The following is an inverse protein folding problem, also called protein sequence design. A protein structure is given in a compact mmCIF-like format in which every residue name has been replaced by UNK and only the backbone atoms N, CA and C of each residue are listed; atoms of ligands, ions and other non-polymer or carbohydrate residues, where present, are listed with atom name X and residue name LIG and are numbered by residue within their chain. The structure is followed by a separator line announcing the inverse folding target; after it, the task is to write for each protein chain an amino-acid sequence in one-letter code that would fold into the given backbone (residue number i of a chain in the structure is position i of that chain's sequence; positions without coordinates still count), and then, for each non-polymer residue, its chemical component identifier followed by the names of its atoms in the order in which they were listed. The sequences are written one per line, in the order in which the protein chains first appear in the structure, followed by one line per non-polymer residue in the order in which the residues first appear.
data_IF_908306178261
#
_entry.id   IF_908306178261
#
_cell.length_a   1.000
_cell.length_b   1.000
_cell.length_c   1.000
_cell.angle_alpha   90.00
_cell.angle_beta   90.00
_cell.angle_gamma   90.00
#
_symmetry.space_group_name_H-M   'P 1'
#
loop_
_entity.id
_entity.type
_entity.pdbx_description
1 polymer ?
#
# COMPACT_ATOMS: atom_id res chain seq x y z
N UNK A 1 13.12 -3.07 9.00
CA UNK A 1 12.33 -1.92 8.22
C UNK A 1 11.96 -0.62 8.73
N UNK A 2 11.67 -0.45 9.82
CA UNK A 2 11.43 0.62 10.65
C UNK A 2 12.21 1.76 10.87
N UNK A 3 13.52 1.45 11.22
CA UNK A 3 14.83 1.77 11.27
C UNK A 3 15.34 2.79 10.00
N UNK A 4 15.54 1.81 8.90
CA UNK A 4 15.96 2.08 8.02
C UNK A 4 14.56 3.06 6.89
N UNK A 5 13.83 3.28 7.30
CA UNK A 5 12.44 4.28 6.93
C UNK A 5 12.60 5.61 7.98
N UNK A 6 13.02 5.67 9.05
CA UNK A 6 13.47 6.60 10.37
C UNK A 6 14.77 7.44 9.59
N UNK A 7 15.31 6.89 9.57
CA UNK A 7 16.75 7.25 9.36
C UNK A 7 16.59 7.88 7.43
N UNK A 8 15.99 7.37 6.51
CA UNK A 8 15.95 8.26 5.20
C UNK A 8 14.83 9.47 5.58
N UNK A 9 14.01 9.71 5.98
CA UNK A 9 13.04 10.54 6.41
C UNK A 9 13.90 11.35 6.86
N UNK A 10 14.81 11.30 8.10
CA UNK A 10 15.74 12.18 8.44
C UNK A 10 16.48 12.39 7.42
N UNK A 11 17.19 11.76 6.50
CA UNK A 11 18.12 12.12 5.92
C UNK A 11 17.73 13.49 4.83
N UNK A 12 16.46 13.13 4.17
CA UNK A 12 15.70 13.89 2.93
C UNK A 12 15.13 15.17 3.97
N UNK A 13 14.32 15.18 4.92
CA UNK A 13 13.70 16.39 5.53
C UNK A 13 14.83 17.59 5.97
N UNK A 14 16.54 16.60 6.38
CA UNK A 14 17.12 17.71 7.08
C UNK A 14 18.35 18.21 5.44
N UNK A 15 17.62 17.66 4.20
CA UNK A 15 18.35 18.14 3.42
C UNK A 15 17.75 18.96 2.79
N UNK A 16 16.44 19.48 2.56
CA UNK A 16 15.38 20.12 2.44
C UNK A 16 15.61 21.31 2.85
N UNK A 17 15.33 21.49 4.07
CA UNK A 17 15.29 22.28 5.30
C UNK A 17 16.98 23.24 5.14
N UNK A 18 18.13 22.36 5.26
CA UNK A 18 18.99 23.12 5.49
C UNK A 18 19.35 23.77 3.38
N UNK A 19 18.34 23.49 2.39
CA UNK A 19 18.88 24.29 1.43
C UNK A 19 17.31 25.62 1.01
N UNK A 20 16.50 25.82 2.33
CA UNK A 20 15.86 26.60 2.35
C UNK A 20 16.38 27.79 3.22
N UNK A 21 17.14 27.39 4.66
CA UNK A 21 17.72 27.95 6.09
C UNK A 21 18.62 28.96 4.78
N UNK A 22 19.70 27.97 3.93
CA UNK A 22 20.52 28.65 3.74
C UNK A 22 19.90 29.85 2.53
N UNK A 23 19.03 30.14 2.03
CA UNK A 23 18.35 30.72 0.99
C UNK A 23 18.31 32.28 1.83
N UNK A 24 17.82 32.17 3.02
CA UNK A 24 17.28 33.15 3.76
C UNK A 24 18.89 33.61 4.59
N UNK A 25 19.41 33.08 4.96
CA UNK A 25 20.69 33.32 5.85
C UNK A 25 21.42 33.90 4.82
N UNK A 26 21.23 34.53 3.37
CA UNK A 26 22.15 35.22 2.51
C UNK A 26 22.16 37.14 2.36
N UNK A 27 20.91 37.55 3.23
CA UNK A 27 21.15 39.09 3.33
C UNK A 27 22.16 39.24 4.75
N UNK A 28 23.18 40.51 4.56
CA UNK A 28 23.43 40.84 5.14
C UNK A 28 22.92 40.92 6.44
N UNK A 29 22.83 40.50 7.64
CA UNK A 29 22.46 40.91 8.69
C UNK A 29 24.21 40.87 9.62
N UNK A 30 24.14 41.43 10.95
CA UNK A 30 24.94 41.81 11.83
C UNK A 30 24.75 40.39 12.32
N UNK A 31 26.39 39.61 12.96
CA UNK A 31 26.23 38.17 13.76
C UNK A 31 25.68 37.96 14.64
N UNK A 32 24.82 39.19 15.67
CA UNK A 32 23.63 38.53 16.56
C UNK A 32 22.48 38.20 15.83
N UNK A 33 21.90 38.62 14.90
CA UNK A 33 20.53 38.71 14.95
C UNK A 33 20.97 37.42 13.61
N UNK A 34 21.67 37.19 13.29
CA UNK A 34 22.23 35.53 12.83
C UNK A 34 22.47 34.50 13.58
N UNK A 35 22.92 35.02 14.91
CA UNK A 35 22.68 33.90 16.00
C UNK A 35 21.42 33.57 16.43
N UNK A 36 20.51 34.80 16.39
CA UNK A 36 18.78 34.75 16.86
C UNK A 36 17.84 34.10 16.79
N UNK A 37 18.38 34.19 14.72
CA UNK A 37 17.63 33.57 13.98
C UNK A 37 18.10 31.62 13.70
N UNK A 38 19.30 31.95 13.82
CA UNK A 38 19.68 30.63 14.17
C UNK A 38 18.72 29.56 14.92
N UNK A 39 18.68 29.95 15.87
CA UNK A 39 18.54 29.44 17.58
C UNK A 39 16.47 29.29 17.15
N UNK A 40 16.09 30.45 16.91
CA UNK A 40 14.41 30.45 16.69
C UNK A 40 14.37 29.14 15.00
N UNK A 41 14.66 29.64 14.06
CA UNK A 41 14.82 28.66 13.19
C UNK A 41 15.15 27.43 13.43
N UNK A 42 15.82 26.88 13.95
CA UNK A 42 16.19 25.69 14.76
C UNK A 42 14.95 25.05 15.72
N UNK A 43 14.48 25.86 16.47
CA UNK A 43 13.41 25.68 16.97
C UNK A 43 11.75 24.92 16.51
N UNK A 44 11.60 26.30 15.29
CA UNK A 44 10.62 26.17 14.87
C UNK A 44 10.36 24.60 13.43
N UNK A 45 11.95 24.72 12.99
CA UNK A 45 11.90 23.43 12.55
C UNK A 45 12.03 22.22 13.17
N UNK A 46 12.72 22.52 14.40
CA UNK A 46 12.66 20.94 15.25
C UNK A 46 11.28 20.43 15.39
N UNK A 47 10.07 21.56 15.87
CA UNK A 47 9.07 21.48 16.58
C UNK A 47 8.33 20.77 15.26
N UNK A 48 8.41 21.36 13.72
CA UNK A 48 7.61 20.88 12.95
C UNK A 48 8.07 19.47 12.23
N UNK A 49 9.32 19.15 12.33
CA UNK A 49 9.85 17.64 12.20
C UNK A 49 9.11 17.18 13.63
N UNK A 50 8.81 17.29 14.44
CA UNK A 50 8.31 16.15 15.55
C UNK A 50 7.08 16.07 15.66
N UNK A 51 6.25 17.48 15.03
CA UNK A 51 5.13 17.28 14.93
C UNK A 51 4.89 16.14 13.68
N UNK A 52 5.41 16.12 12.45
CA UNK A 52 5.71 15.45 11.79
C UNK A 52 5.75 13.94 11.84
N UNK A 53 6.99 13.83 12.38
CA UNK A 53 7.16 12.16 12.65
C UNK A 53 6.56 12.11 14.00
N UNK A 54 5.63 12.60 14.54
CA UNK A 54 4.58 12.01 15.85
C UNK A 54 3.45 11.70 15.13
N UNK A 55 3.02 12.36 13.85
CA UNK A 55 1.60 12.39 13.33
C UNK A 55 1.95 10.96 12.40
N UNK A 56 3.17 10.67 11.48
CA UNK A 56 3.55 9.27 10.91
C UNK A 56 3.76 8.13 11.52
N UNK A 57 3.97 8.31 12.81
CA UNK A 57 4.79 7.44 14.02
C UNK A 57 3.15 6.73 14.49
N UNK A 58 2.23 7.59 14.99
CA UNK A 58 0.70 7.85 15.17
C UNK A 58 0.06 6.89 14.25
N UNK A 59 0.17 7.21 12.87
CA UNK A 59 -0.68 6.65 11.76
C UNK A 59 -0.02 5.13 11.70
N UNK A 60 1.48 5.13 11.43
CA UNK A 60 1.93 3.55 11.46
C UNK A 60 1.83 2.62 12.66
N UNK A 61 1.41 3.09 13.93
CA UNK A 61 1.11 2.59 14.59
C UNK A 61 -0.26 1.97 14.68
N UNK A 62 -1.16 3.00 14.05
CA UNK A 62 -2.96 2.68 14.15
C UNK A 62 -2.91 1.61 13.08
N UNK A 63 -2.31 1.68 11.96
CA UNK A 63 -2.42 0.77 10.49
C UNK A 63 -2.22 -0.82 11.41
N UNK A 64 -0.50 -0.99 12.00
CA UNK A 64 0.05 -2.01 12.97
C UNK A 64 -1.63 -2.13 13.99
N UNK A 65 -1.97 -1.52 14.49
CA UNK A 65 -3.12 -2.43 15.06
C UNK A 65 -4.31 -2.26 14.88
N UNK A 66 -4.73 -1.80 13.39
CA UNK A 66 -5.69 -2.21 12.72
C UNK A 66 -5.66 -3.92 11.68
N UNK A 67 -4.25 -3.97 11.46
CA UNK A 67 -3.38 -5.32 10.57
C UNK A 67 -3.97 -6.52 12.25
N UNK A 68 -3.28 -6.40 13.21
CA UNK A 68 -3.30 -6.99 14.04
C UNK A 68 -4.56 -7.44 14.83
N UNK A 69 -5.54 -6.45 14.67
CA UNK A 69 -7.06 -6.47 14.85
C UNK A 69 -7.75 -7.38 13.82
N UNK A 70 -6.91 -7.27 12.48
CA UNK A 70 -7.67 -7.99 11.33
C UNK A 70 -7.19 -9.43 11.17
N UNK A 71 -6.07 -9.60 11.70
CA UNK A 71 -5.71 -11.23 11.94
C UNK A 71 -5.87 -11.50 12.77
N UNK A 72 -6.45 -11.20 14.15
CA UNK A 72 -7.05 -11.40 15.17
C UNK A 72 -8.64 -12.15 15.17
N UNK A 73 -8.83 -11.10 14.37
CA UNK A 73 -10.37 -11.62 14.36
C UNK A 73 -10.77 -12.62 13.42
N UNK A 74 -9.69 -12.42 12.22
CA UNK A 74 -9.97 -13.45 11.26
C UNK A 74 -8.35 -14.49 10.82
N UNK A 75 -7.82 -15.39 11.38
CA UNK A 75 -7.01 -16.27 11.18
C UNK A 75 -6.79 -16.58 9.86
N UNK A 76 -5.76 -16.78 9.21
CA UNK A 76 -5.70 -17.80 8.33
C UNK A 76 -5.81 -19.25 8.39
N UNK A 77 -6.49 -19.93 7.79
CA UNK A 77 -6.50 -21.49 8.02
C UNK A 77 -5.85 -21.79 7.99
N UNK A 78 -5.46 -23.23 9.07
CA UNK A 78 -4.31 -24.11 8.60
C UNK A 78 -4.68 -25.01 7.31
N UNK A 79 -3.77 -24.89 6.36
CA UNK A 79 -4.30 -25.78 4.60
C UNK A 79 -3.07 -26.57 4.79
N UNK A 80 -3.88 -27.94 4.80
CA UNK A 80 -3.35 -29.04 4.12
C UNK A 80 -3.48 -29.50 2.73
N UNK A 81 -2.96 -30.86 2.16
CA UNK A 81 -3.53 -30.66 0.46
C UNK A 81 -5.04 -31.18 0.26
N UNK A 82 -5.56 -31.44 1.45
CA UNK A 82 -7.45 -31.96 1.15
C UNK A 82 -8.29 -30.39 1.13
N UNK A 83 -7.91 -29.29 2.36
CA UNK A 83 -8.57 -28.54 2.37
C UNK A 83 -8.20 -27.28 1.32
N UNK A 84 -6.85 -27.37 0.56
CA UNK A 84 -6.28 -26.31 -0.24
C UNK A 84 -7.21 -27.61 -1.88
N UNK A 85 -7.45 -28.31 -2.42
CA UNK A 85 -7.73 -28.77 -3.02
C UNK A 85 -9.13 -28.55 -3.10
N UNK A 86 -10.26 -29.20 -2.34
CA UNK A 86 -11.78 -28.16 -1.76
C UNK A 86 -11.78 -26.78 -1.83
N UNK A 87 -10.91 -25.79 -1.42
CA UNK A 87 -10.53 -24.28 -1.90
C UNK A 87 -10.39 -24.29 -3.66
N UNK A 88 -9.70 -24.79 -4.04
CA UNK A 88 -9.39 -24.83 -5.28
C UNK A 88 -11.02 -25.19 -5.95
N UNK A 89 -11.22 -26.17 -5.99
CA UNK A 89 -12.73 -26.84 -6.38
C UNK A 89 -13.67 -25.81 -6.02
N UNK A 90 -14.26 -24.85 -4.91
CA UNK A 90 -14.99 -23.85 -4.56
C UNK A 90 -14.56 -22.59 -5.30
N UNK A 91 -13.40 -22.28 -5.14
CA UNK A 91 -13.33 -21.27 -6.24
C UNK A 91 -13.57 -21.72 -7.98
N UNK A 92 -13.23 -22.71 -8.33
CA UNK A 92 -13.22 -23.01 -9.71
C UNK A 92 -14.54 -22.89 -9.70
N UNK A 93 -15.88 -23.28 -8.42
CA UNK A 93 -17.05 -23.59 -9.09
C UNK A 93 -17.94 -21.83 -9.07
N UNK A 94 -17.01 -21.13 -8.33
CA UNK A 94 -17.69 -19.69 -8.08
C UNK A 94 -17.03 -18.60 -9.80
N UNK A 95 -16.49 -19.07 -10.62
CA UNK A 95 -15.78 -19.14 -11.97
C UNK A 95 -14.10 -18.07 -11.66
N UNK A 96 -14.04 -18.54 -10.33
CA UNK A 96 -12.05 -18.66 -10.01
C UNK A 96 -11.59 -19.06 -10.78
N UNK A 97 -10.00 -18.92 -11.12
CA UNK A 97 -9.17 -19.89 -11.85
C UNK A 97 -8.34 -20.04 -10.48
N UNK A 98 -7.51 -20.81 -10.08
CA UNK A 98 -6.02 -21.13 -9.56
C UNK A 98 -4.91 -22.15 -10.74
N UNK A 99 -4.32 -21.37 -10.74
CA UNK A 99 -3.12 -21.77 -11.59
C UNK A 99 -1.50 -21.61 -11.12
N UNK A 100 -0.71 -22.88 -11.15
CA UNK A 100 1.05 -22.82 -11.00
C UNK A 100 1.54 -21.70 -11.68
N UNK A 101 2.42 -20.81 -11.52
CA UNK A 101 2.99 -19.57 -11.73
C UNK A 101 4.13 -20.36 -12.86
N UNK A 102 4.67 -20.96 -12.56
CA UNK A 102 6.11 -21.96 -13.03
C UNK A 102 6.17 -23.51 -12.72
N UNK A 103 6.48 -23.80 -13.70
CA UNK A 103 7.05 -25.51 -13.52
C UNK A 103 7.88 -26.03 -12.39
N UNK A 104 7.63 -26.83 -10.99
CA UNK A 104 8.42 -27.09 -10.47
C UNK A 104 8.06 -25.65 -9.22
N UNK A 105 7.12 -25.10 -9.27
CA UNK A 105 6.69 -24.55 -7.66
C UNK A 105 5.44 -24.71 -7.39
N UNK A 106 5.58 -24.17 -6.30
CA UNK A 106 3.68 -24.20 -5.69
C UNK A 106 3.20 -22.85 -5.33
N UNK A 107 3.65 -21.79 -6.49
CA UNK A 107 3.29 -20.41 -6.48
C UNK A 107 2.00 -20.21 -7.20
N UNK A 108 1.15 -20.15 -6.44
CA UNK A 108 -0.55 -19.43 -7.29
C UNK A 108 -0.75 -18.93 -7.29
N UNK A 109 -1.49 -18.91 -8.55
CA UNK A 109 -2.08 -17.92 -9.74
C UNK A 109 -3.35 -17.52 -9.58
N UNK A 110 -4.25 -16.74 -8.67
CA UNK A 110 -5.43 -16.45 -9.15
C UNK A 110 -6.17 -15.66 -10.35
N UNK A 111 -7.06 -15.99 -10.43
CA UNK A 111 -8.02 -15.25 -11.24
C UNK A 111 -9.58 -15.30 -11.66
N UNK A 112 -9.86 -14.50 -11.43
CA UNK A 112 -11.50 -14.01 -11.40
C UNK A 112 -12.33 -13.36 -12.54
N UNK A 113 -11.06 -12.64 -13.67
CA UNK A 113 -11.26 -11.74 -14.43
C UNK A 113 -12.16 -12.09 -15.45
N UNK A 114 -12.04 -13.70 -15.67
CA UNK A 114 -12.15 -14.96 -16.70
C UNK A 114 -13.35 -15.25 -16.59
N UNK A 115 -14.23 -14.81 -15.90
CA UNK A 115 -15.50 -15.77 -15.38
C UNK A 115 -16.81 -14.78 -16.25
N UNK A 116 -18.04 -15.56 -16.11
CA UNK A 116 -18.75 -15.20 -16.97
C UNK A 116 -20.13 -14.40 -15.55
N UNK A 117 -19.38 -15.93 -14.55
CA UNK A 117 -20.22 -15.81 -13.58
C UNK A 117 -19.84 -14.22 -12.34
N UNK A 118 -20.81 -13.53 -11.51
CA UNK A 118 -20.81 -13.01 -10.85
C UNK A 118 -19.60 -13.32 -9.67
N UNK A 119 -18.52 -12.30 -9.61
CA UNK A 119 -17.63 -12.23 -8.45
C UNK A 119 -17.42 -11.26 -7.84
N UNK A 120 -17.78 -11.67 -6.13
CA UNK A 120 -18.32 -10.98 -4.87
C UNK A 120 -16.96 -11.41 -4.05
N UNK A 121 -17.38 -10.57 -2.94
CA UNK A 121 -16.29 -10.82 -1.66
C UNK A 121 -15.67 -12.24 -1.12
N UNK A 122 -17.39 -13.12 -1.06
CA UNK A 122 -17.55 -14.49 -0.33
C UNK A 122 -16.71 -15.55 -1.57
N UNK A 123 -16.59 -15.19 -2.64
CA UNK A 123 -15.45 -15.97 -3.92
C UNK A 123 -14.25 -15.34 -3.79
N UNK A 124 -13.51 -14.05 -3.75
CA UNK A 124 -12.05 -13.98 -3.21
C UNK A 124 -12.19 -14.35 -2.00
N UNK A 125 -12.57 -14.47 -0.71
CA UNK A 125 -12.53 -14.80 0.69
C UNK A 125 -11.62 -16.45 0.69
N UNK A 126 -12.07 -17.35 -0.24
CA UNK A 126 -11.66 -18.22 -0.54
C UNK A 126 -10.65 -18.87 -0.71
N UNK A 127 -9.82 -17.05 -1.37
CA UNK A 127 -8.07 -17.45 -1.66
C UNK A 127 -7.14 -18.05 -0.50
N UNK A 128 -7.97 -17.61 1.04
CA UNK A 128 -7.22 -18.19 2.68
C UNK A 128 -7.25 -19.06 2.22
N UNK A 129 -7.62 -20.36 1.61
CA UNK A 129 -7.68 -21.70 1.90
C UNK A 129 -6.41 -21.90 0.67
N UNK A 130 -5.91 -21.27 0.42
CA UNK A 130 -4.56 -21.81 -0.46
C UNK A 130 -3.18 -21.09 -0.10
N UNK A 131 -2.12 -21.90 -0.22
CA UNK A 131 -0.79 -22.16 0.29
C UNK A 131 -0.38 -20.92 -1.07
N UNK A 132 0.58 -20.69 -1.04
CA UNK A 132 1.57 -19.79 -1.41
C UNK A 132 0.90 -18.78 -2.41
N UNK A 133 -0.04 -17.83 -2.55
CA UNK A 133 -1.04 -17.51 -3.43
C UNK A 133 0.27 -16.22 -3.81
N UNK A 134 0.81 -15.68 -5.13
CA UNK A 134 1.72 -14.55 -5.38
C UNK A 134 0.84 -13.74 -6.37
N UNK A 135 -0.16 -14.04 -7.03
CA UNK A 135 -0.82 -13.36 -7.83
C UNK A 135 -1.98 -13.28 -7.70
N UNK A 136 -3.00 -12.21 -7.31
CA UNK A 136 -4.47 -12.35 -7.39
C UNK A 136 -4.96 -11.34 -8.50
N UNK A 137 -5.96 -11.56 -9.73
CA UNK A 137 -6.66 -10.48 -10.34
C UNK A 137 -7.84 -10.88 -10.53
N UNK A 138 -8.67 -9.83 -9.67
CA UNK A 138 -10.09 -9.58 -9.50
C UNK A 138 -10.48 -8.75 -10.56
N UNK A 139 -9.53 -8.20 -11.47
CA UNK A 139 -10.66 -6.89 -12.42
C UNK A 139 -12.03 -7.03 -12.83
N UNK A 140 -12.48 -5.98 -12.99
CA UNK A 140 -13.88 -6.03 -13.23
C UNK A 140 -14.90 -6.45 -12.60
N UNK A 141 -15.07 -6.87 -11.30
CA UNK A 141 -15.80 -7.89 -10.50
C UNK A 141 -16.30 -6.72 -9.61
N UNK A 142 -17.73 -7.24 -8.66
CA UNK A 142 -18.05 -6.63 -7.26
C UNK A 142 -17.55 -6.88 -6.36
N UNK A 143 -16.08 -6.70 -6.19
CA UNK A 143 -15.64 -7.38 -5.09
C UNK A 143 -15.36 -5.15 -4.19
N UNK A 144 -15.10 -5.72 -3.09
CA UNK A 144 -15.44 -4.20 -1.86
C UNK A 144 -14.16 -4.24 -1.24
N UNK A 145 -14.29 -3.31 -0.29
CA UNK A 145 -13.22 -3.45 0.86
C UNK A 145 -13.13 -4.70 1.76
N UNK A 146 -14.29 -5.02 1.72
CA UNK A 146 -14.58 -6.26 2.66
C UNK A 146 -13.77 -7.85 2.32
N UNK A 147 -13.41 -7.61 1.03
CA UNK A 147 -12.71 -8.29 0.11
C UNK A 147 -11.22 -8.66 0.68
N UNK A 148 -10.88 -7.45 0.65
CA UNK A 148 -9.29 -6.91 1.09
C UNK A 148 -9.29 -7.20 2.44
N UNK A 149 -10.21 -7.32 3.61
CA UNK A 149 -9.83 -7.78 4.57
C UNK A 149 -9.56 -8.81 4.75
N UNK A 150 -10.15 -9.92 3.93
CA UNK A 150 -9.65 -11.30 4.25
C UNK A 150 -8.71 -12.13 3.37
N UNK A 151 -8.19 -10.87 2.77
CA UNK A 151 -6.55 -11.23 2.18
C UNK A 151 -5.79 -10.95 3.00
N UNK A 152 -5.93 -10.34 4.19
CA UNK A 152 -5.17 -10.22 5.47
C UNK A 152 -4.17 -11.52 6.00
N UNK A 153 -2.82 -10.96 5.40
CA UNK A 153 -2.06 -12.18 5.86
C UNK A 153 -1.38 -13.14 4.88
N UNK A 154 -1.76 -12.92 4.08
CA UNK A 154 -1.39 -13.78 2.70
C UNK A 154 0.01 -13.20 2.83
N UNK A 155 1.40 -13.83 3.41
CA UNK A 155 2.12 -13.53 3.10
C UNK A 155 3.67 -13.22 1.49
N UNK A 156 3.13 -14.00 0.84
CA UNK A 156 3.31 -14.10 -0.45
C UNK A 156 2.98 -13.68 -1.79
N UNK A 157 1.78 -12.51 -1.14
CA UNK A 157 1.07 -12.13 -2.35
C UNK A 157 2.10 -10.64 -2.76
N UNK A 158 2.33 -10.80 -4.29
CA UNK A 158 3.18 -9.99 -5.11
C UNK A 158 2.55 -8.78 -5.99
N UNK A 159 1.22 -9.32 -6.88
CA UNK A 159 0.62 -9.04 -7.60
C UNK A 159 -0.95 -8.54 -6.97
N UNK A 160 -1.52 -7.72 -7.35
CA UNK A 160 -2.87 -7.47 -7.01
C UNK A 160 -3.23 -6.54 -8.13
N UNK A 161 -4.14 -7.13 -8.73
CA UNK A 161 -5.21 -5.97 -9.72
C UNK A 161 -7.00 -6.45 -9.26
N UNK A 162 -7.52 -5.30 -9.12
CA UNK A 162 -8.31 -4.54 -8.39
C UNK A 162 -9.18 -3.60 -9.24
N UNK A 163 -8.34 -3.59 -10.74
CA UNK A 163 -8.97 -2.69 -11.61
C UNK A 163 -10.48 -2.42 -11.68
N UNK A 164 -10.77 -1.18 -11.69
CA UNK A 164 -12.85 -1.84 -12.09
C UNK A 164 -13.61 -2.01 -10.88
N UNK A 165 -12.95 -2.25 -9.71
CA UNK A 165 -13.83 -2.40 -8.75
C UNK A 165 -14.63 -1.37 -7.28
N UNK A 166 -15.16 -2.01 -6.80
CA UNK A 166 -16.00 -1.19 -5.37
C UNK A 166 -14.90 -0.60 -4.51
N UNK A 167 -13.48 -1.25 -4.88
CA UNK A 167 -12.33 -0.85 -3.78
C UNK A 167 -12.37 0.65 -3.51
N UNK A 168 -12.40 1.08 -1.85
CA UNK A 168 -12.00 2.44 -1.72
C UNK A 168 -11.01 2.89 -0.79
N UNK A 169 -10.79 3.69 -0.59
CA UNK A 169 -9.93 4.26 0.77
C UNK A 169 -9.64 3.57 1.87
N UNK A 170 -10.58 2.78 1.91
CA UNK A 170 -11.00 1.96 3.58
C UNK A 170 -10.18 1.02 3.50
N UNK A 171 -9.92 0.54 2.12
CA UNK A 171 -9.08 -1.01 2.01
C UNK A 171 -7.72 -1.34 1.86
N UNK A 172 -7.41 0.32 1.20
CA UNK A 172 -5.83 0.44 1.55
C UNK A 172 -5.01 0.31 2.72
N UNK A 173 -5.55 0.75 3.69
CA UNK A 173 -5.36 0.01 4.78
C UNK A 173 -4.73 -1.15 5.27
N UNK A 174 -5.77 -2.35 4.60
CA UNK A 174 -5.28 -3.67 4.78
C UNK A 174 -4.31 -4.02 3.72
N UNK A 175 -4.20 -3.68 2.26
CA UNK A 175 -3.08 -3.83 1.96
C UNK A 175 -2.06 -3.45 2.66
N UNK A 176 -1.59 -2.66 3.22
CA UNK A 176 -0.36 -2.29 3.64
C UNK A 176 -0.05 -3.74 4.45
N UNK A 177 -0.87 -4.59 4.85
CA UNK A 177 -0.23 -5.50 5.34
C UNK A 177 0.46 -6.84 4.58
N UNK A 178 0.38 -6.67 2.97
CA UNK A 178 1.64 -7.28 2.15
C UNK A 178 2.72 -6.74 2.04
N UNK A 179 4.11 -6.67 2.53
CA UNK A 179 5.13 -6.50 2.46
C UNK A 179 5.60 -6.67 1.28
N UNK A 180 5.33 -7.64 0.78
CA UNK A 180 5.86 -8.30 -0.67
C UNK A 180 4.90 -7.53 -1.92
N UNK A 181 4.28 -6.81 -2.02
CA UNK A 181 3.14 -6.59 -2.94
C UNK A 181 4.33 -5.41 -3.79
N UNK A 182 4.67 -5.71 -4.83
CA UNK A 182 5.48 -5.08 -6.17
C UNK A 182 4.64 -4.89 -6.97
N UNK A 183 3.14 -5.18 -7.49
CA UNK A 183 2.42 -4.44 -8.33
C UNK A 183 0.81 -4.21 -7.78
N UNK A 184 0.46 -3.13 -7.96
CA UNK A 184 -1.37 -3.11 -7.42
C UNK A 184 -1.63 -2.13 -8.70
N UNK A 185 -3.04 -2.58 -9.08
CA UNK A 185 -4.07 -1.78 -9.92
C UNK A 185 -4.88 -1.25 -8.97
N UNK A 186 -5.61 -0.26 -9.13
CA UNK A 186 -6.96 0.36 -8.74
C UNK A 186 -7.40 1.37 -10.08
N UNK A 187 -7.12 0.61 -10.81
CA UNK A 187 -7.74 1.88 -12.08
C UNK A 187 -9.33 1.40 -12.11
N UNK A 188 -9.41 2.90 -12.38
CA UNK A 188 -11.35 2.90 -12.29
C UNK A 188 -11.95 2.90 -10.74
N UNK A 189 -10.84 2.64 -9.87
CA UNK A 189 -11.95 2.62 -8.33
C UNK A 189 -11.74 4.41 -7.78
N UNK A 190 -13.06 4.19 -6.92
CA UNK A 190 -13.35 5.06 -6.24
C UNK A 190 -12.20 5.71 -5.32
N UNK A 191 -10.96 5.40 -4.59
CA UNK A 191 -9.56 5.78 -4.54
C UNK A 191 -9.21 7.30 -4.38
N UNK A 192 -9.20 8.06 -3.27
CA UNK A 192 -8.16 9.40 -4.05
C UNK A 192 -7.00 9.41 -2.97
N UNK A 193 -6.62 10.80 -2.47
CA UNK A 193 -5.47 11.49 -2.09
C UNK A 193 -5.89 11.36 -0.71
N UNK A 194 -6.99 10.76 -0.16
CA UNK A 194 -7.22 10.40 1.27
C UNK A 194 -6.34 9.32 1.90
N UNK A 195 -6.70 8.20 0.93
CA UNK A 195 -6.52 6.98 1.10
C UNK A 195 -4.82 6.36 0.58
N UNK A 196 -4.50 7.06 -0.56
CA UNK A 196 -3.75 6.48 -1.28
C UNK A 196 -2.31 6.48 -0.11
N UNK A 197 -2.05 7.68 0.42
CA UNK A 197 -1.19 7.95 0.97
C UNK A 197 -0.87 6.76 2.06
N UNK A 198 -1.75 5.97 2.43
CA UNK A 198 -1.20 4.94 3.08
C UNK A 198 -0.60 3.63 2.60
N UNK A 199 -0.26 3.88 1.21
CA UNK A 199 0.47 3.15 0.53
C UNK A 199 1.91 3.04 0.51
N UNK A 200 2.38 4.35 1.30
CA UNK A 200 3.83 4.78 1.35
C UNK A 200 4.29 3.60 2.28
N UNK A 201 3.27 2.80 3.38
CA UNK A 201 4.07 1.61 4.06
C UNK A 201 4.55 0.62 3.11
N UNK A 202 4.49 -0.16 1.82
CA UNK A 202 4.22 -0.63 1.33
C UNK A 202 5.96 -0.85 0.59
N UNK A 203 7.11 -1.27 1.43
CA UNK A 203 8.49 -0.85 1.27
C UNK A 203 8.88 -1.19 -0.47
N UNK A 204 8.32 -2.63 -0.86
CA UNK A 204 8.73 -3.31 -2.57
C UNK A 204 7.64 -2.85 -3.46
N UNK A 205 6.37 -1.72 -3.09
CA UNK A 205 6.05 -1.42 -4.49
C UNK A 205 6.62 -0.59 -5.43
N UNK A 206 6.21 -1.45 -6.48
CA UNK A 206 7.39 -0.97 -7.64
C UNK A 206 6.12 -0.22 -8.86
N UNK A 207 4.71 -0.80 -9.07
CA UNK A 207 4.12 -0.29 -10.25
C UNK A 207 2.91 -0.17 -9.57
N UNK A 208 2.70 1.09 -9.63
CA UNK A 208 0.90 1.54 -9.13
C UNK A 208 0.19 2.05 -10.81
N UNK A 209 -0.96 1.48 -10.51
CA UNK A 209 -2.35 2.08 -11.25
C UNK A 209 -3.10 2.74 -11.13
N UNK A 210 -3.14 4.08 -11.46
CA UNK A 210 -4.49 5.44 -10.78
C UNK A 210 -5.38 5.63 -11.06
N UNK A 211 -4.81 5.70 -13.11
CA UNK A 211 -5.78 6.15 -13.97
C UNK A 211 -7.57 5.98 -13.27
N UNK A 212 -7.99 7.17 -14.19
CA UNK A 212 -9.34 7.41 -13.68
C UNK A 212 -10.03 6.83 -12.13
N UNK A 213 -8.83 7.45 -11.10
CA UNK A 213 -9.57 7.57 -9.92
C UNK A 213 -8.93 8.86 -9.30
N UNK A 214 -9.91 8.92 -7.90
CA UNK A 214 -9.93 10.37 -7.23
C UNK A 214 -8.51 10.77 -7.21
N UNK A 215 -7.18 9.90 -7.40
CA UNK A 215 -5.93 10.64 -7.17
C UNK A 215 -5.87 11.94 -7.77
N UNK A 216 -4.99 13.00 -7.50
CA UNK A 216 -3.97 14.09 -8.63
C UNK A 216 -3.15 13.38 -8.72
N UNK A 217 -2.57 14.55 -9.67
CA UNK A 217 -1.11 14.47 -9.71
C UNK A 217 -0.21 14.79 -8.71
N UNK A 218 -1.12 15.79 -8.02
CA UNK A 218 0.23 16.03 -6.71
C UNK A 218 -0.02 14.67 -5.50
N UNK A 219 -1.17 14.13 -5.19
CA UNK A 219 -0.81 12.95 -4.23
C UNK A 219 0.00 12.07 -4.86
N UNK A 220 -0.14 11.71 -5.98
CA UNK A 220 0.77 10.98 -6.88
C UNK A 220 2.13 10.77 -6.38
N UNK A 221 2.89 12.02 -6.77
CA UNK A 221 3.80 12.70 -6.67
C UNK A 221 4.39 12.37 -4.95
N UNK A 222 3.43 13.01 -4.56
CA UNK A 222 3.73 12.89 -3.06
C UNK A 222 4.33 11.41 -2.47
N UNK A 223 3.32 10.73 -3.07
CA UNK A 223 3.40 8.91 -2.79
C UNK A 223 4.85 8.06 -3.37
N UNK A 224 5.24 8.86 -5.01
CA UNK A 224 6.27 8.77 -5.50
C UNK A 224 7.12 9.10 -4.36
N UNK A 225 7.46 10.87 -3.54
CA UNK A 225 8.70 10.47 -2.82
C UNK A 225 9.14 10.12 -1.50
N UNK A 226 7.79 8.70 -1.42
CA UNK A 226 7.79 8.14 -0.20
C UNK A 226 8.40 7.02 -0.29
N UNK A 227 8.44 6.59 -1.52
CA UNK A 227 8.63 5.06 -2.29
C UNK A 227 9.58 5.05 -3.17
N UNK A 228 10.71 4.65 -3.35
CA UNK A 228 12.09 4.74 -4.07
C UNK A 228 11.91 3.68 -4.96
N UNK A 229 12.04 4.47 -6.19
CA UNK A 229 11.68 3.52 -7.37
C UNK A 229 10.09 3.18 -7.66
N UNK A 230 9.37 3.89 -7.12
CA UNK A 230 7.85 4.02 -7.15
C UNK A 230 7.27 4.30 -8.89
N UNK A 231 6.88 3.67 -9.76
CA UNK A 231 6.17 4.26 -10.83
C UNK A 231 4.35 4.29 -10.69
N UNK A 232 4.21 5.70 -10.67
CA UNK A 232 2.95 5.65 -10.66
C UNK A 232 2.07 5.98 -12.07
N UNK A 233 1.20 5.27 -12.05
CA UNK A 233 0.27 5.25 -13.99
C UNK A 233 -0.85 6.31 -13.52
N UNK A 234 -0.99 7.39 -13.93
CA UNK A 234 -2.12 8.26 -13.89
C UNK A 234 -2.76 8.01 -15.65
N UNK A 235 -2.48 7.28 -16.38
CA UNK A 235 -2.80 6.91 -16.95
C UNK A 235 -1.94 8.52 -18.46
N UNK A 236 -2.33 8.35 -19.82
CA UNK A 236 -1.94 9.09 -20.76
C UNK A 236 -3.56 9.57 -21.22
N UNK A 237 -3.63 11.28 -21.29
CA UNK A 237 -4.50 11.94 -22.03
C UNK A 237 -5.14 11.60 -23.30
#
# INVERSE_FOLDING_TARGET
MLGAALDQIKAESKAAIKAEAKAELKTELKPEVKQELKEELKAEVKAELMAEMRKSLADTVKIQFKLVAAQEANPLPTVDDASEEEAIKQINARGGRVNVLAQNTDEKVVSFHLSDKPINDEALALVRGLRNVVEINARGTDITDEAIKALVGLPNLQRLNLAKTKVTDDALIYLAAHPNLVYLNLYGTPVTDDGVGVLANLPNLKHLYLWQTGVTKEGAAKLESQIPGLEVNLGTE
#
